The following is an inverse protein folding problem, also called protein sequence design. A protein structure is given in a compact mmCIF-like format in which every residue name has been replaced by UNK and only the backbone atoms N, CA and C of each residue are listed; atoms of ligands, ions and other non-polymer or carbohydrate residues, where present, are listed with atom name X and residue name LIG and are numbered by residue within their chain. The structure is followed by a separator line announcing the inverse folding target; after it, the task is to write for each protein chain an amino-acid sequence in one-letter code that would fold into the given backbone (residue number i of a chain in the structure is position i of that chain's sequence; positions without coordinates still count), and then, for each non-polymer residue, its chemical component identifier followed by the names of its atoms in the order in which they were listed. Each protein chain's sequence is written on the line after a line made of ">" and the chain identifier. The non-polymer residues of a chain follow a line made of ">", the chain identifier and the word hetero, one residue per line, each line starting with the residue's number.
data_IF_836320417744
#
_entry.id   IF_836320417744
#
_cell.length_a   1.000
_cell.length_b   1.000
_cell.length_c   1.000
_cell.angle_alpha   90.00
_cell.angle_beta   90.00
_cell.angle_gamma   90.00
#
_symmetry.space_group_name_H-M   'P 1'
#
loop_
_entity.id
_entity.type
_entity.pdbx_description
1 polymer ?
#
# COMPACT_ATOMS: atom_id res chain seq x y z
N UNK A 1 -34.70 -13.21 9.08
CA UNK A 1 -33.04 -13.16 9.64
C UNK A 1 -32.29 -12.86 8.45
N UNK A 2 -32.10 -11.63 7.77
CA UNK A 2 -31.58 -11.57 6.32
C UNK A 2 -30.26 -10.81 6.91
N UNK A 3 -28.93 -11.28 7.13
CA UNK A 3 -27.73 -10.52 7.43
C UNK A 3 -27.28 -9.28 6.34
N UNK A 4 -27.97 -7.93 6.58
CA UNK A 4 -27.14 -7.36 5.43
C UNK A 4 -25.39 -7.37 5.62
N UNK A 5 -24.90 -7.49 4.18
CA UNK A 5 -23.24 -7.82 4.33
C UNK A 5 -23.32 -6.54 3.73
N UNK A 6 -22.90 -5.48 4.93
CA UNK A 6 -22.07 -4.23 4.40
C UNK A 6 -20.60 -4.30 4.69
N UNK A 7 -20.05 -4.89 3.24
CA UNK A 7 -18.71 -4.90 3.54
C UNK A 7 -17.95 -5.48 1.65
N UNK A 8 -19.47 -5.20 0.68
CA UNK A 8 -18.66 -4.96 -0.52
C UNK A 8 -18.57 -3.62 -1.42
N UNK A 9 -17.52 -3.31 -0.57
CA UNK A 9 -16.54 -1.87 -1.28
C UNK A 9 -15.68 -2.58 -2.72
N UNK A 10 -16.74 -3.38 -3.06
CA UNK A 10 -16.24 -4.05 -4.48
C UNK A 10 -16.05 -2.86 -5.73
N UNK A 11 -14.96 -1.97 -5.79
CA UNK A 11 -14.87 -1.64 -6.91
C UNK A 11 -16.06 -0.24 -7.64
N UNK A 12 -15.63 1.36 -7.91
CA UNK A 12 -16.28 1.79 -8.90
C UNK A 12 -16.99 1.34 -10.42
N UNK A 13 -18.19 0.69 -10.26
CA UNK A 13 -18.63 0.34 -11.85
C UNK A 13 -17.99 1.03 -12.62
N UNK A 14 -17.59 0.16 -13.53
CA UNK A 14 -16.96 0.21 -14.86
C UNK A 14 -17.99 1.37 -15.60
N UNK A 15 -17.42 3.05 -15.77
CA UNK A 15 -18.48 3.75 -16.72
C UNK A 15 -19.15 3.17 -18.06
N UNK A 16 -20.24 2.70 -18.59
CA UNK A 16 -20.43 2.09 -19.64
C UNK A 16 -19.78 3.28 -21.08
N UNK A 17 -19.55 4.95 -20.72
CA UNK A 17 -18.75 5.12 -21.45
C UNK A 17 -17.79 6.09 -21.12
N UNK A 18 -16.21 5.46 -22.21
CA UNK A 18 -15.23 5.97 -21.80
C UNK A 18 -14.78 7.70 -22.65
N UNK A 19 -15.32 8.99 -22.03
CA UNK A 19 -15.20 10.29 -22.28
C UNK A 19 -13.14 10.10 -22.63
N UNK A 20 -12.79 10.75 -24.15
CA UNK A 20 -11.26 10.84 -24.03
C UNK A 20 -10.73 11.47 -23.30
N UNK A 21 -11.65 12.31 -22.30
CA UNK A 21 -10.35 13.28 -21.14
C UNK A 21 -10.66 12.78 -19.58
N UNK A 22 -10.94 11.55 -19.06
CA UNK A 22 -10.57 11.19 -18.14
C UNK A 22 -9.82 10.08 -17.86
N UNK A 23 -8.99 10.36 -16.84
CA UNK A 23 -8.44 9.85 -15.81
C UNK A 23 -7.43 8.77 -15.92
N UNK A 24 -7.06 8.03 -16.50
CA UNK A 24 -6.84 6.27 -17.02
C UNK A 24 -7.13 5.49 -15.34
N UNK A 25 -7.73 5.26 -14.98
CA UNK A 25 -8.66 4.35 -13.41
C UNK A 25 -6.97 3.57 -13.50
N UNK A 26 -6.41 2.90 -14.33
CA UNK A 26 -4.73 2.26 -13.78
C UNK A 26 -3.71 3.36 -13.69
N UNK A 27 -3.74 4.40 -13.68
CA UNK A 27 -3.07 5.55 -13.89
C UNK A 27 -3.19 6.23 -12.26
N UNK A 28 -4.49 6.46 -12.05
CA UNK A 28 -4.97 6.58 -10.36
C UNK A 28 -4.32 5.74 -9.32
N UNK A 29 -4.39 4.42 -9.94
CA UNK A 29 -4.56 3.04 -8.82
C UNK A 29 -3.01 2.85 -8.45
N UNK A 30 -2.00 3.35 -9.93
CA UNK A 30 -0.83 3.32 -9.70
C UNK A 30 0.14 4.35 -8.81
N UNK A 31 -1.16 5.64 -8.86
CA UNK A 31 -0.45 6.60 -7.76
C UNK A 31 -0.71 6.32 -6.48
N UNK A 32 -1.98 5.76 -6.66
CA UNK A 32 -2.18 5.27 -4.85
C UNK A 32 -1.45 3.97 -4.04
N UNK A 33 -0.46 3.54 -5.25
CA UNK A 33 -0.48 2.02 -4.75
C UNK A 33 1.15 2.30 -4.67
N UNK A 34 1.61 3.61 -5.08
CA UNK A 34 2.79 4.44 -5.27
C UNK A 34 3.18 4.90 -3.92
N UNK A 35 2.43 6.17 -3.50
CA UNK A 35 2.11 6.88 -2.56
C UNK A 35 1.82 5.69 -0.97
N UNK A 36 0.87 4.63 -1.43
CA UNK A 36 0.99 3.59 0.20
C UNK A 36 2.16 2.58 0.21
N UNK A 37 3.27 2.48 -0.98
CA UNK A 37 4.71 2.27 -0.66
C UNK A 37 5.14 2.96 -0.28
N UNK A 38 5.33 4.46 -0.88
CA UNK A 38 6.20 5.67 0.37
C UNK A 38 5.74 5.37 1.55
N UNK A 39 4.81 5.64 1.85
CA UNK A 39 4.32 5.33 3.15
C UNK A 39 4.64 4.57 4.17
N UNK A 40 4.64 3.25 3.98
CA UNK A 40 5.09 2.03 4.37
C UNK A 40 6.51 2.16 4.43
N UNK A 41 7.37 2.48 3.25
CA UNK A 41 8.90 2.48 3.64
C UNK A 41 9.24 3.51 4.40
N UNK A 42 8.75 4.45 4.32
CA UNK A 42 8.75 5.80 5.74
C UNK A 42 8.55 5.28 7.14
N UNK A 43 7.25 4.57 6.98
CA UNK A 43 7.13 4.04 8.32
C UNK A 43 8.52 3.37 8.89
N UNK A 44 8.65 1.96 8.11
CA UNK A 44 9.95 1.01 8.38
C UNK A 44 11.09 1.50 9.03
N UNK A 45 11.29 2.97 8.13
CA UNK A 45 11.99 3.65 8.50
C UNK A 45 12.41 4.85 9.98
N UNK A 46 11.56 4.89 10.13
CA UNK A 46 10.88 5.79 11.24
C UNK A 46 10.97 4.45 12.38
N UNK A 47 10.63 3.26 12.48
CA UNK A 47 10.70 2.16 13.01
C UNK A 47 12.19 1.91 13.37
N UNK A 48 12.97 2.17 12.49
CA UNK A 48 14.25 1.60 12.57
C UNK A 48 15.22 3.14 13.05
N UNK A 49 14.65 4.06 13.14
CA UNK A 49 15.11 5.91 13.98
C UNK A 49 14.59 5.39 15.14
N UNK A 50 13.01 4.75 16.03
CA UNK A 50 13.26 4.67 17.13
C UNK A 50 14.22 3.59 17.66
N UNK A 51 14.30 2.58 16.88
CA UNK A 51 15.17 1.81 17.08
C UNK A 51 16.30 2.28 18.10
N UNK A 52 17.06 2.96 16.84
CA UNK A 52 18.64 3.56 17.39
C UNK A 52 18.01 4.63 18.33
N UNK A 53 17.54 5.10 18.57
CA UNK A 53 17.21 6.18 19.75
C UNK A 53 17.00 5.44 20.79
N UNK A 54 16.72 4.28 21.02
CA UNK A 54 16.34 3.41 22.40
C UNK A 54 14.97 3.21 22.46
N UNK A 55 14.16 4.27 21.98
CA UNK A 55 12.47 4.50 22.27
C UNK A 55 11.95 2.95 21.86
N UNK A 56 12.35 2.05 21.04
CA UNK A 56 11.59 1.03 21.09
C UNK A 56 12.87 -0.15 20.61
N UNK A 57 12.07 -1.63 21.29
CA UNK A 57 13.00 -2.47 20.69
C UNK A 57 12.68 -3.69 19.90
N UNK A 58 12.73 -3.70 18.35
CA UNK A 58 12.58 -4.29 17.53
C UNK A 58 12.74 -5.77 17.65
N UNK A 59 13.81 -6.48 18.33
CA UNK A 59 14.59 -7.22 18.36
C UNK A 59 14.21 -8.84 17.09
N UNK A 60 13.79 -9.69 17.39
CA UNK A 60 13.89 -10.43 16.35
C UNK A 60 13.21 -9.35 14.56
N UNK A 61 12.38 -8.94 14.96
CA UNK A 61 11.85 -8.23 13.63
C UNK A 61 12.40 -7.03 13.14
N UNK A 62 13.94 -6.69 13.85
CA UNK A 62 14.67 -5.41 12.88
C UNK A 62 14.78 -5.91 11.97
N UNK A 63 15.17 -7.22 11.31
CA UNK A 63 15.94 -7.64 10.17
C UNK A 63 15.07 -7.70 9.28
N UNK A 64 13.59 -7.71 9.51
CA UNK A 64 12.27 -7.55 8.51
C UNK A 64 12.44 -6.02 8.05
N UNK A 65 12.37 -5.48 9.11
CA UNK A 65 12.06 -4.31 8.96
C UNK A 65 13.36 -3.47 8.50
N UNK A 66 14.34 -4.07 8.48
CA UNK A 66 15.77 -3.07 7.69
C UNK A 66 15.27 -3.87 6.46
N UNK A 67 15.31 -4.77 5.83
CA UNK A 67 15.13 -5.50 4.76
C UNK A 67 13.58 -4.29 4.08
N UNK A 68 12.35 -4.34 4.66
CA UNK A 68 11.37 -3.38 3.93
C UNK A 68 12.14 -1.78 4.02
N UNK A 69 12.74 -1.22 4.85
CA UNK A 69 13.16 -0.02 4.38
C UNK A 69 13.93 0.22 3.05
N UNK A 70 14.90 -1.31 3.05
CA UNK A 70 15.74 -1.08 1.70
C UNK A 70 15.27 -1.16 0.77
N UNK A 71 14.21 -1.89 0.65
CA UNK A 71 13.21 -2.43 -0.65
C UNK A 71 13.04 -1.23 -1.36
N UNK A 72 13.31 -1.41 -2.99
CA UNK A 72 12.59 -0.59 -3.93
C UNK A 72 11.33 -0.17 -4.06
N UNK A 73 10.61 0.87 -3.90
CA UNK A 73 9.60 1.49 -4.26
C UNK A 73 8.37 0.55 -5.46
N UNK A 74 8.89 0.70 -6.31
CA UNK A 74 8.62 -0.20 -7.47
C UNK A 74 8.09 -1.85 -6.95
N UNK A 75 9.09 -2.73 -6.40
CA UNK A 75 8.71 -3.94 -5.83
C UNK A 75 7.33 -4.10 -4.22
N UNK A 76 7.64 -2.48 -3.51
CA UNK A 76 6.51 -2.74 -2.94
C UNK A 76 4.83 -1.99 -3.81
N UNK A 77 4.98 -1.61 -4.46
CA UNK A 77 3.73 -1.21 -5.17
C UNK A 77 3.54 -2.10 -5.72
N UNK A 78 4.26 -2.98 -6.71
CA UNK A 78 3.84 -4.24 -7.32
C UNK A 78 3.43 -5.13 -6.16
N UNK A 79 3.42 -5.46 -5.44
CA UNK A 79 3.27 -6.10 -4.53
C UNK A 79 1.74 -5.64 -3.60
N UNK A 80 1.52 -4.26 -3.79
CA UNK A 80 0.42 -3.58 -3.34
C UNK A 80 -1.02 -3.70 -4.39
N UNK A 81 0.13 -3.52 -5.35
CA UNK A 81 -1.13 -4.08 -6.64
C UNK A 81 -1.74 -5.20 -6.98
N UNK A 82 -0.77 -6.28 -5.98
CA UNK A 82 -1.29 -7.90 -6.19
C UNK A 82 -2.57 -8.41 -4.92
N UNK A 83 -1.92 -7.61 -4.05
CA UNK A 83 -2.70 -7.63 -3.00
C UNK A 83 -4.18 -7.22 -2.52
N UNK A 84 -4.20 -5.88 -3.71
CA UNK A 84 -5.40 -5.22 -3.72
C UNK A 84 -5.96 -5.63 -5.09
N UNK A 85 -5.96 -6.29 -6.25
CA UNK A 85 -5.96 -7.11 -7.24
C UNK A 85 -6.06 -8.23 -7.03
N UNK A 86 -6.40 -9.43 -7.03
CA UNK A 86 -6.22 -10.43 -7.11
C UNK A 86 -7.12 -11.23 -8.64
#
# INVERSE_FOLDING_TARGET
>A
MNSSSKYDKSRPAMPEFYMPAMWPLDLQNAIVDWVGAWFWRRRMRRLLAQDTEGAIRLGSARGVVEQGAGEPLRLIAQRRARWLRP
#
